data_IF_822368137428
#
_entry.id   IF_822368137428
#
_cell.length_a   1.000
_cell.length_b   1.000
_cell.length_c   1.000
_cell.angle_alpha   90.00
_cell.angle_beta   90.00
_cell.angle_gamma   90.00
#
_symmetry.space_group_name_H-M   'P 1'
#
loop_
_entity.id
_entity.type
_entity.pdbx_description
1 polymer ?
#
# COMPACT_ATOMS: atom_id res chain seq x y z
N UNK A 1 -21.04 -37.12 15.32
CA UNK A 1 -19.96 -38.16 14.42
C UNK A 1 -20.87 -39.10 13.43
N UNK A 2 -21.55 -39.16 13.12
CA UNK A 2 -21.77 -39.84 11.47
C UNK A 2 -20.47 -39.61 10.33
N UNK A 3 -20.31 -40.45 9.94
CA UNK A 3 -19.76 -40.71 8.14
C UNK A 3 -20.09 -41.18 7.11
N UNK A 4 -20.79 -39.98 6.21
CA UNK A 4 -20.85 -39.83 5.23
C UNK A 4 -19.83 -39.77 3.77
N UNK A 5 -20.16 -41.17 2.99
CA UNK A 5 -19.37 -40.87 1.57
C UNK A 5 -19.95 -41.59 0.71
N UNK A 6 -19.47 -40.56 -0.43
CA UNK A 6 -20.41 -40.68 -1.81
C UNK A 6 -19.62 -41.94 -2.57
N UNK A 7 -19.80 -41.34 -3.87
CA UNK A 7 -19.10 -42.56 -5.15
C UNK A 7 -18.49 -41.53 -6.01
N UNK A 8 -17.93 -42.53 -6.83
CA UNK A 8 -17.02 -41.98 -7.60
C UNK A 8 -17.63 -41.24 -9.33
N UNK A 9 -18.87 -40.65 -8.76
CA UNK A 9 -19.64 -39.60 -9.75
C UNK A 9 -20.56 -39.24 -9.02
N UNK A 10 -21.68 -37.87 -9.61
CA UNK A 10 -21.55 -36.63 -8.83
C UNK A 10 -22.76 -37.50 -7.80
N UNK A 11 -22.75 -36.87 -6.55
CA UNK A 11 -23.37 -37.50 -5.98
C UNK A 11 -24.37 -35.99 -5.04
N UNK A 12 -25.31 -36.23 -4.44
CA UNK A 12 -26.17 -35.20 -3.33
C UNK A 12 -26.29 -35.62 -1.95
N UNK A 13 -25.11 -35.37 -1.27
CA UNK A 13 -24.79 -35.94 0.29
C UNK A 13 -25.33 -34.98 1.12
N UNK A 14 -25.87 -35.32 2.15
CA UNK A 14 -27.00 -34.50 3.32
C UNK A 14 -26.07 -35.09 4.74
N UNK A 15 -25.74 -34.21 5.38
CA UNK A 15 -24.86 -33.86 6.47
C UNK A 15 -26.25 -34.55 7.33
N UNK A 16 -26.20 -34.75 8.47
CA UNK A 16 -26.72 -34.85 9.66
C UNK A 16 -26.57 -33.51 11.36
N UNK A 17 -27.93 -33.35 11.62
CA UNK A 17 -27.58 -31.63 12.67
C UNK A 17 -26.74 -32.19 13.71
N UNK A 18 -25.38 -32.52 13.79
CA UNK A 18 -24.59 -32.55 14.63
C UNK A 18 -23.53 -33.43 13.84
N UNK A 19 -22.34 -33.49 14.59
CA UNK A 19 -20.80 -33.00 14.06
C UNK A 19 -20.73 -34.74 12.72
N UNK A 20 -20.37 -34.54 11.80
CA UNK A 20 -19.84 -35.57 10.77
C UNK A 20 -18.28 -35.45 9.92
N UNK A 21 -18.24 -35.96 9.08
CA UNK A 21 -17.59 -36.47 8.51
C UNK A 21 -18.00 -36.69 6.73
N UNK A 22 -18.24 -35.62 6.27
CA UNK A 22 -18.55 -36.13 4.76
C UNK A 22 -17.52 -36.09 3.58
N UNK A 23 -17.65 -37.15 3.36
CA UNK A 23 -16.49 -37.09 1.36
C UNK A 23 -16.97 -37.89 0.47
N UNK A 24 -16.84 -36.42 -0.55
CA UNK A 24 -17.69 -36.21 -1.99
C UNK A 24 -17.05 -37.57 -2.87
N UNK A 25 -15.85 -37.55 -3.03
CA UNK A 25 -15.09 -38.50 -3.85
C UNK A 25 -15.54 -38.22 -4.99
N UNK A 26 -14.78 -38.69 -5.94
CA UNK A 26 -14.71 -38.41 -7.63
C UNK A 26 -15.93 -37.90 -7.84
N UNK A 27 -16.23 -36.47 -8.19
CA UNK A 27 -17.76 -36.02 -9.13
C UNK A 27 -18.00 -35.05 -8.82
N UNK A 28 -18.87 -34.00 -9.62
CA UNK A 28 -19.17 -33.00 -9.27
C UNK A 28 -20.82 -33.20 -8.43
N UNK A 29 -20.41 -33.00 -6.31
CA UNK A 29 -20.69 -33.27 -5.99
C UNK A 29 -21.65 -32.21 -5.68
N UNK A 30 -22.47 -32.35 -4.61
CA UNK A 30 -23.32 -31.37 -3.94
C UNK A 30 -23.52 -31.90 -2.55
N UNK A 31 -22.96 -31.08 -1.81
CA UNK A 31 -22.73 -31.65 -0.15
C UNK A 31 -23.32 -30.24 0.61
N UNK A 32 -24.47 -30.86 1.61
CA UNK A 32 -25.05 -29.86 2.51
C UNK A 32 -25.01 -30.17 3.78
N UNK A 33 -24.41 -29.73 4.72
CA UNK A 33 -24.34 -29.81 6.10
C UNK A 33 -25.57 -28.86 6.93
N UNK A 34 -26.13 -29.29 7.61
CA UNK A 34 -27.36 -28.16 8.91
C UNK A 34 -26.67 -27.77 9.67
N UNK A 35 -25.48 -28.35 10.32
CA UNK A 35 -24.63 -27.65 11.33
C UNK A 35 -24.05 -29.12 12.23
N UNK A 36 -23.32 -28.65 13.57
CA UNK A 36 -22.31 -29.59 13.70
C UNK A 36 -20.81 -29.73 13.88
N UNK A 37 -19.78 -29.98 14.16
CA UNK A 37 -18.60 -29.33 14.09
C UNK A 37 -18.24 -30.71 12.98
N UNK A 38 -17.90 -29.97 11.46
CA UNK A 38 -17.47 -30.72 10.47
C UNK A 38 -16.36 -30.99 9.67
N UNK A 39 -16.14 -31.77 8.98
CA UNK A 39 -15.46 -31.98 8.61
C UNK A 39 -16.27 -32.78 7.09
N UNK A 40 -15.57 -31.93 6.03
CA UNK A 40 -16.32 -31.79 4.64
C UNK A 40 -14.74 -31.90 3.76
N UNK A 41 -15.06 -32.89 2.91
CA UNK A 41 -14.09 -33.04 1.69
C UNK A 41 -14.40 -33.25 0.15
N UNK A 42 -14.72 -32.52 -0.65
CA UNK A 42 -15.27 -32.59 -1.86
C UNK A 42 -14.22 -33.59 -2.75
N UNK A 43 -13.10 -33.29 -2.74
CA UNK A 43 -12.21 -34.24 -3.74
C UNK A 43 -12.12 -33.59 -5.13
N UNK A 44 -11.87 -35.23 -6.12
CA UNK A 44 -11.90 -34.25 -7.23
C UNK A 44 -13.10 -34.25 -7.82
N UNK A 45 -13.19 -33.08 -8.26
CA UNK A 45 -14.66 -32.60 -9.76
C UNK A 45 -14.82 -31.29 -8.80
N UNK A 46 -16.20 -30.60 -9.61
CA UNK A 46 -16.41 -29.48 -9.00
C UNK A 46 -17.33 -29.31 -8.49
N UNK A 47 -17.17 -29.45 -6.84
CA UNK A 47 -18.37 -29.69 -6.18
C UNK A 47 -18.83 -28.16 -5.59
N UNK A 48 -20.23 -28.14 -4.23
CA UNK A 48 -20.85 -27.35 -4.28
C UNK A 48 -20.92 -27.90 -2.47
N UNK A 49 -20.62 -27.02 -1.69
CA UNK A 49 -20.46 -27.26 -0.40
C UNK A 49 -20.83 -26.24 0.42
N UNK A 50 -21.61 -26.69 1.48
CA UNK A 50 -22.41 -25.86 2.82
C UNK A 50 -22.13 -26.57 3.86
N UNK A 51 -21.22 -25.87 4.84
CA UNK A 51 -21.04 -26.07 6.47
C UNK A 51 -21.95 -26.04 7.15
N UNK A 52 -22.34 -24.78 7.17
CA UNK A 52 -24.01 -24.89 8.08
C UNK A 52 -23.89 -23.58 9.23
N UNK A 53 -23.81 -24.04 10.31
CA UNK A 53 -24.16 -22.50 11.77
C UNK A 53 -23.35 -22.82 12.76
N UNK A 54 -21.73 -23.84 12.45
CA UNK A 54 -21.18 -23.92 13.77
C UNK A 54 -19.86 -24.56 12.78
N UNK A 55 -18.88 -24.21 13.81
CA UNK A 55 -17.33 -24.31 13.11
C UNK A 55 -17.04 -25.36 12.57
N UNK A 56 -16.61 -25.38 11.04
CA UNK A 56 -16.19 -25.81 9.95
C UNK A 56 -15.16 -26.49 9.26
N UNK A 57 -14.67 -27.38 9.07
CA UNK A 57 -13.69 -27.74 8.25
C UNK A 57 -13.81 -28.02 6.93
N UNK A 58 -13.71 -27.26 5.84
CA UNK A 58 -14.05 -27.55 4.38
C UNK A 58 -12.71 -27.46 3.18
N UNK A 59 -12.71 -28.48 2.76
CA UNK A 59 -12.05 -28.85 1.70
C UNK A 59 -12.47 -29.25 0.27
N UNK A 60 -12.50 -28.07 -0.83
CA UNK A 60 -13.00 -28.22 -1.82
C UNK A 60 -12.40 -29.75 -2.46
N UNK A 61 -11.00 -29.35 -2.89
CA UNK A 61 -10.80 -30.19 -3.20
C UNK A 61 -9.67 -30.16 -4.79
N UNK A 62 -9.39 -30.93 -5.91
CA UNK A 62 -9.21 -30.35 -6.80
C UNK A 62 -10.42 -30.61 -7.78
N UNK A 63 -10.36 -29.13 -8.54
CA UNK A 63 -11.87 -28.67 -9.07
C UNK A 63 -11.68 -26.96 -9.04
N UNK A 64 -12.91 -26.84 -9.66
CA UNK A 64 -13.55 -25.50 -9.83
C UNK A 64 -14.85 -25.60 -8.45
N UNK A 65 -14.26 -25.25 -7.61
CA UNK A 65 -15.35 -25.31 -6.53
C UNK A 65 -16.60 -24.56 -5.84
N UNK A 66 -17.23 -23.95 -5.29
CA UNK A 66 -18.21 -23.59 -4.51
C UNK A 66 -18.55 -23.92 -2.84
N UNK A 67 -17.97 -22.77 -2.09
CA UNK A 67 -17.79 -23.30 -0.71
C UNK A 67 -18.48 -22.47 0.05
N UNK A 68 -19.39 -22.16 0.58
CA UNK A 68 -20.39 -21.93 2.12
C UNK A 68 -19.97 -22.03 3.24
N UNK A 69 -19.36 -21.42 3.63
CA UNK A 69 -18.76 -22.05 5.32
C UNK A 69 -20.27 -22.06 5.94
N UNK A 70 -20.34 -20.47 6.45
CA UNK A 70 -22.37 -20.68 6.56
C UNK A 70 -22.28 -19.64 8.38
N UNK A 71 -22.51 -19.68 9.10
CA UNK A 71 -22.46 -19.21 10.54
C UNK A 71 -21.67 -20.07 11.08
N UNK A 72 -20.41 -19.82 11.32
CA UNK A 72 -19.35 -20.19 12.26
C UNK A 72 -17.74 -19.41 12.69
N UNK A 73 -16.87 -20.27 12.07
CA UNK A 73 -15.41 -19.92 12.90
C UNK A 73 -14.79 -20.74 11.88
N UNK A 74 -14.68 -20.69 10.58
CA UNK A 74 -14.85 -21.69 9.75
C UNK A 74 -13.15 -21.84 9.15
N UNK A 75 -13.23 -22.71 8.66
CA UNK A 75 -11.93 -22.95 7.71
C UNK A 75 -12.11 -23.72 6.70
N UNK A 76 -11.69 -22.93 5.50
CA UNK A 76 -12.35 -23.44 3.73
C UNK A 76 -11.22 -23.02 3.14
N UNK A 77 -10.98 -24.49 2.33
CA UNK A 77 -9.72 -24.49 1.27
C UNK A 77 -10.48 -24.63 0.22
N UNK A 78 -9.56 -24.14 -0.86
CA UNK A 78 -10.36 -24.54 -1.77
C UNK A 78 -9.58 -25.57 -2.87
N UNK A 79 -8.04 -25.56 -2.63
CA UNK A 79 -6.85 -26.53 -3.46
C UNK A 79 -6.50 -26.26 -4.59
N UNK A 80 -7.10 -26.64 -5.75
CA UNK A 80 -6.45 -26.97 -7.27
C UNK A 80 -7.77 -26.83 -7.90
N UNK A 81 -8.01 -25.45 -8.70
CA UNK A 81 -9.01 -24.98 -9.72
C UNK A 81 -9.02 -23.24 -9.39
N UNK A 82 -10.59 -23.19 -10.38
CA UNK A 82 -10.65 -21.83 -10.30
C UNK A 82 -11.63 -21.79 -8.95
N UNK A 83 -12.08 -21.25 -7.92
CA UNK A 83 -12.81 -21.70 -6.32
C UNK A 83 -13.63 -20.65 -6.31
N UNK A 84 -14.41 -20.47 -5.61
CA UNK A 84 -15.07 -19.80 -5.16
C UNK A 84 -15.92 -20.04 -3.76
N UNK A 85 -14.96 -18.79 -2.78
CA UNK A 85 -15.63 -19.27 -1.32
C UNK A 85 -16.27 -18.09 -0.62
N UNK A 86 -16.97 -18.45 -0.07
CA UNK A 86 -17.86 -17.62 0.62
C UNK A 86 -17.90 -18.05 2.62
N UNK A 87 -17.22 -16.93 3.05
CA UNK A 87 -17.12 -17.24 4.65
C UNK A 87 -18.82 -17.26 5.13
N UNK A 88 -19.20 -15.74 4.80
CA UNK A 88 -20.54 -15.94 5.65
C UNK A 88 -20.02 -15.05 6.76
N UNK A 89 -20.60 -15.44 7.66
CA UNK A 89 -21.13 -15.27 9.11
C UNK A 89 -19.91 -15.65 10.19
N UNK A 90 -19.19 -14.78 10.62
CA UNK A 90 -17.79 -15.80 11.76
C UNK A 90 -16.56 -15.10 11.32
N UNK A 91 -15.96 -15.36 12.45
CA UNK A 91 -14.23 -14.72 11.84
C UNK A 91 -13.95 -15.89 11.28
N UNK A 92 -13.31 -16.17 9.76
CA UNK A 92 -13.64 -17.11 9.22
C UNK A 92 -11.59 -17.09 8.83
N UNK A 93 -10.99 -18.57 8.49
CA UNK A 93 -10.08 -18.34 7.42
C UNK A 93 -10.58 -19.27 6.14
N UNK A 94 -9.95 -18.47 5.23
CA UNK A 94 -9.83 -19.18 3.84
C UNK A 94 -8.41 -19.01 2.74
N UNK A 95 -8.11 -20.13 2.12
CA UNK A 95 -7.23 -19.99 1.96
C UNK A 95 -7.39 -20.88 -0.32
N UNK A 96 -7.44 -19.71 -0.91
CA UNK A 96 -7.79 -20.37 -1.67
C UNK A 96 -6.79 -21.77 -3.03
N UNK A 97 -5.27 -21.47 -2.64
CA UNK A 97 -4.28 -22.41 -3.06
C UNK A 97 -4.23 -22.22 -4.39
N UNK A 98 -3.36 -22.96 -5.53
CA UNK A 98 -3.37 -22.51 -6.93
C UNK A 98 -4.86 -22.77 -7.51
N UNK A 99 -4.99 -21.12 -8.27
CA UNK A 99 -6.26 -21.15 -8.88
C UNK A 99 -6.56 -19.37 -8.95
N UNK A 100 -7.12 -19.29 -10.37
CA UNK A 100 -8.04 -17.99 -10.03
C UNK A 100 -9.03 -17.62 -9.19
N UNK A 101 -9.11 -17.79 -7.69
CA UNK A 101 -10.18 -17.88 -7.09
C UNK A 101 -11.06 -16.23 -6.63
N UNK A 102 -11.71 -16.56 -5.64
CA UNK A 102 -12.93 -15.56 -5.66
C UNK A 102 -13.21 -15.57 -3.86
N UNK A 103 -12.50 -15.21 -2.87
CA UNK A 103 -12.65 -15.39 -1.62
C UNK A 103 -13.89 -13.91 -1.31
N UNK A 104 -14.69 -14.03 -0.55
CA UNK A 104 -15.50 -13.47 0.41
C UNK A 104 -16.08 -13.55 1.76
N UNK A 105 -15.38 -12.86 2.31
CA UNK A 105 -15.89 -12.91 4.29
C UNK A 105 -17.12 -12.76 4.40
N UNK A 106 -17.94 -11.63 4.31
CA UNK A 106 -19.18 -11.69 4.56
C UNK A 106 -18.71 -10.61 5.92
N UNK A 107 -19.72 -11.32 7.00
CA UNK A 107 -19.38 -10.26 8.36
C UNK A 107 -18.22 -11.27 9.24
N UNK A 108 -17.57 -10.85 10.04
CA UNK A 108 -16.10 -11.00 10.46
C UNK A 108 -14.81 -10.48 10.70
N UNK A 109 -13.98 -11.01 11.38
CA UNK A 109 -12.80 -10.44 11.12
C UNK A 109 -12.01 -11.83 10.92
N UNK A 110 -11.74 -11.91 9.37
CA UNK A 110 -11.28 -12.62 8.68
C UNK A 110 -10.04 -13.34 8.26
N UNK A 111 -9.45 -13.91 8.15
CA UNK A 111 -7.89 -14.17 7.68
C UNK A 111 -7.96 -14.88 6.15
N UNK A 112 -7.79 -14.39 5.20
CA UNK A 112 -7.80 -14.52 3.58
C UNK A 112 -6.29 -15.03 3.54
N UNK A 113 -6.09 -15.64 2.17
CA UNK A 113 -5.14 -15.59 1.28
C UNK A 113 -5.54 -16.26 -0.34
N UNK A 114 -5.35 -15.51 -1.03
CA UNK A 114 -5.76 -16.22 -2.51
C UNK A 114 -4.31 -17.39 -3.22
N UNK A 115 -2.83 -16.99 -2.84
CA UNK A 115 -1.83 -18.00 -2.66
C UNK A 115 -1.14 -17.59 -4.00
N UNK A 116 -1.94 -18.72 -5.33
CA UNK A 116 -1.16 -18.71 -6.53
C UNK A 116 -2.36 -18.54 -7.67
N UNK A 117 -2.23 -17.65 -8.16
CA UNK A 117 -2.99 -17.46 -9.58
C UNK A 117 -3.61 -15.73 -9.13
N UNK A 118 -4.47 -15.66 -10.41
CA UNK A 118 -4.61 -14.43 -10.36
C UNK A 118 -6.50 -14.14 -9.23
N UNK A 119 -6.03 -13.95 -8.16
CA UNK A 119 -7.22 -13.71 -7.08
C UNK A 119 -7.94 -12.67 -7.12
N UNK A 120 -9.19 -12.79 -6.62
CA UNK A 120 -9.72 -11.86 -5.91
C UNK A 120 -10.10 -11.88 -4.32
N UNK A 121 -9.87 -10.78 -3.51
CA UNK A 121 -10.25 -11.59 -2.16
C UNK A 121 -10.87 -10.30 -1.51
N UNK A 122 -11.63 -10.53 -1.11
CA UNK A 122 -12.64 -9.60 0.03
C UNK A 122 -12.99 -9.72 1.42
N UNK A 123 -12.58 -8.97 1.99
CA UNK A 123 -12.75 -8.47 3.58
C UNK A 123 -14.46 -8.38 3.72
N UNK A 124 -14.83 -7.93 3.30
CA UNK A 124 -16.50 -7.33 3.06
C UNK A 124 -16.76 -6.61 4.79
N UNK A 125 -16.97 -6.97 5.84
CA UNK A 125 -17.18 -6.45 6.83
C UNK A 125 -16.93 -6.70 8.33
N UNK A 126 -15.83 -6.15 8.80
CA UNK A 126 -14.85 -6.32 10.35
C UNK A 126 -13.69 -5.85 9.60
N UNK A 127 -12.68 -6.13 10.80
CA UNK A 127 -11.31 -5.94 10.57
C UNK A 127 -10.88 -7.72 10.18
N UNK A 128 -10.14 -7.07 9.05
CA UNK A 128 -9.77 -8.16 7.88
C UNK A 128 -8.27 -8.72 8.04
N UNK A 129 -7.83 -9.51 8.02
CA UNK A 129 -6.52 -9.79 7.36
C UNK A 129 -6.21 -10.55 5.42
N UNK A 130 -6.11 -9.76 4.54
CA UNK A 130 -6.03 -10.32 3.25
C UNK A 130 -4.70 -10.15 2.92
N UNK A 131 -4.21 -11.19 2.20
CA UNK A 131 -3.56 -11.42 1.14
C UNK A 131 -3.38 -11.69 -0.12
N UNK A 132 -3.22 -11.38 -1.13
CA UNK A 132 -3.46 -11.93 -2.56
C UNK A 132 -2.66 -12.93 -3.00
N UNK A 133 -1.29 -12.83 -2.64
CA UNK A 133 -0.18 -13.77 -2.90
C UNK A 133 0.72 -13.66 -3.68
N UNK A 134 1.04 -14.71 -5.25
CA UNK A 134 1.72 -14.92 -6.15
C UNK A 134 0.55 -14.46 -7.42
N UNK A 135 1.12 -13.74 -8.16
CA UNK A 135 0.50 -12.98 -9.49
C UNK A 135 -0.48 -11.35 -9.17
N UNK A 136 -1.02 -11.39 -10.66
CA UNK A 136 -1.52 -9.82 -10.41
C UNK A 136 -2.98 -9.75 -9.70
N UNK A 137 -3.13 -9.50 -8.23
CA UNK A 137 -4.77 -9.71 -7.73
C UNK A 137 -5.46 -8.47 -7.20
N UNK A 138 -6.13 -8.45 -7.03
CA UNK A 138 -7.04 -7.89 -6.52
C UNK A 138 -7.57 -8.26 -4.95
N UNK A 139 -7.31 -7.26 -3.80
CA UNK A 139 -7.58 -7.11 -2.64
C UNK A 139 -8.51 -6.21 -2.24
N UNK A 140 -9.55 -6.15 -1.05
CA UNK A 140 -10.50 -5.13 -0.76
C UNK A 140 -10.31 -5.48 0.53
N UNK A 141 -10.36 -4.42 1.08
CA UNK A 141 -10.82 -4.62 3.24
C UNK A 141 -11.96 -4.45 3.22
N UNK A 142 -12.32 -3.30 2.91
CA UNK A 142 -14.45 -2.84 3.58
C UNK A 142 -14.41 -2.32 4.36
N UNK A 143 -15.65 -2.49 5.08
CA UNK A 143 -16.29 -1.79 6.12
C UNK A 143 -15.21 -2.62 7.44
N UNK A 144 -14.40 -1.33 7.92
CA UNK A 144 -13.29 -2.01 9.46
C UNK A 144 -11.83 -1.36 9.04
N UNK A 145 -10.93 -1.83 10.00
CA UNK A 145 -9.92 -1.45 10.20
C UNK A 145 -9.19 -2.43 9.91
N UNK A 146 -8.93 -2.76 8.48
CA UNK A 146 -8.13 -3.70 7.54
C UNK A 146 -6.49 -3.70 7.62
N UNK A 147 -6.13 -5.26 7.34
CA UNK A 147 -4.63 -4.86 6.92
C UNK A 147 -5.05 -6.07 5.42
N UNK A 148 -4.24 -5.40 4.64
CA UNK A 148 -3.76 -5.58 2.86
C UNK A 148 -2.64 -5.69 2.41
N UNK A 149 -2.50 -6.84 2.47
CA UNK A 149 -1.28 -7.80 1.75
C UNK A 149 -1.28 -7.56 0.22
N UNK A 150 -0.90 -7.16 -0.77
CA UNK A 150 -0.14 -7.79 -2.17
C UNK A 150 0.27 -9.10 -2.61
N UNK A 151 1.69 -9.07 -1.70
CA UNK A 151 2.68 -10.09 -1.49
C UNK A 151 3.43 -9.86 -3.18
N UNK A 152 3.19 -10.88 -3.88
CA UNK A 152 4.02 -10.46 -5.53
C UNK A 152 3.57 -10.52 -6.65
N UNK A 153 3.43 -9.04 -7.26
CA UNK A 153 2.16 -8.64 -8.33
C UNK A 153 2.41 -7.51 -8.79
N UNK A 154 1.37 -7.43 -9.46
CA UNK A 154 1.07 -5.56 -9.68
C UNK A 154 -0.19 -6.02 -9.71
N UNK A 155 -0.46 -5.31 -7.82
CA UNK A 155 -2.16 -5.18 -7.60
C UNK A 155 -2.79 -4.84 -7.21
N UNK A 156 -4.34 -4.71 -7.22
CA UNK A 156 -5.17 -3.73 -7.18
C UNK A 156 -5.57 -3.62 -5.43
N UNK A 157 -5.36 -3.05 -4.90
CA UNK A 157 -5.22 -2.62 -3.19
C UNK A 157 -6.26 -2.24 -2.78
N UNK A 158 -7.36 -2.40 -1.85
CA UNK A 158 -8.42 -1.17 -1.79
C UNK A 158 -8.50 -1.32 -0.05
N UNK A 159 -8.24 -0.05 0.75
CA UNK A 159 -8.46 -0.45 1.97
C UNK A 159 -10.57 0.13 2.26
N UNK A 160 -10.57 0.71 1.39
CA UNK A 160 -12.04 1.28 1.32
C UNK A 160 -12.42 1.51 3.03
N UNK A 161 -13.01 1.24 4.10
CA UNK A 161 -13.55 2.77 4.93
C UNK A 161 -13.19 1.78 6.04
N UNK A 162 -11.88 2.04 6.83
CA UNK A 162 -11.86 2.36 7.86
C UNK A 162 -10.54 3.02 8.11
N UNK A 163 -9.40 2.49 9.26
CA UNK A 163 -8.19 2.50 9.23
C UNK A 163 -7.31 1.82 8.56
N UNK A 164 -7.05 1.81 7.21
CA UNK A 164 -6.18 0.04 6.84
C UNK A 164 -4.56 0.73 6.65
N UNK A 165 -4.04 -0.80 6.57
CA UNK A 165 -2.38 -0.73 6.30
C UNK A 165 -2.39 -1.43 5.52
N UNK A 166 -2.12 -0.82 3.95
CA UNK A 166 -1.94 -1.72 3.03
C UNK A 166 0.21 -1.90 2.46
N UNK A 167 -0.22 -2.67 1.95
CA UNK A 167 1.39 -3.33 1.23
C UNK A 167 1.24 -4.04 0.47
N UNK A 168 2.07 -3.29 -0.42
CA UNK A 168 2.00 -3.46 -2.05
C UNK A 168 2.88 -4.82 -2.14
N UNK A 169 4.31 -4.09 -1.10
CA UNK A 169 5.17 -5.18 -1.50
C UNK A 169 5.81 -5.37 -2.67
N UNK A 170 5.86 -6.72 -3.41
CA UNK A 170 6.49 -6.68 -4.76
C UNK A 170 6.18 -6.42 -6.42
N UNK A 171 6.04 -5.09 -6.90
CA UNK A 171 5.95 -5.02 -8.13
C UNK A 171 4.76 -4.06 -8.41
N UNK A 172 4.50 -3.49 -9.53
CA UNK A 172 3.65 -1.84 -9.79
C UNK A 172 2.37 -1.75 -9.25
N UNK A 173 2.36 -2.22 -8.24
CA UNK A 173 0.99 -1.55 -7.49
C UNK A 173 0.42 -0.78 -7.39
N UNK A 174 -0.84 -0.83 -7.32
CA UNK A 174 -2.16 0.18 -7.21
C UNK A 174 -2.90 0.28 -5.89
N UNK A 175 -2.89 1.41 -5.09
CA UNK A 175 -3.51 1.47 -3.85
C UNK A 175 -4.39 2.27 -3.59
N UNK A 176 -5.73 2.41 -2.85
CA UNK A 176 -6.25 3.12 -2.63
C UNK A 176 -6.78 2.82 -0.81
N UNK A 177 -6.42 3.92 -0.02
CA UNK A 177 -7.14 3.81 1.22
C UNK A 177 -8.58 3.68 1.54
N UNK A 178 -8.81 4.57 0.59
CA UNK A 178 -10.21 5.03 0.78
C UNK A 178 -10.58 6.24 1.69
N UNK A 179 -11.11 6.15 2.49
CA UNK A 179 -11.84 6.99 3.73
C UNK A 179 -11.65 6.14 5.22
N UNK A 180 -11.52 6.90 5.96
CA UNK A 180 -10.50 7.04 7.20
C UNK A 180 -8.98 7.54 7.17
N UNK A 181 -8.32 6.50 8.17
CA UNK A 181 -6.69 7.33 8.29
C UNK A 181 -5.78 6.06 8.16
N UNK A 182 -5.32 6.36 6.64
CA UNK A 182 -4.57 5.07 6.40
C UNK A 182 -3.29 4.97 5.94
N UNK A 183 -2.61 4.06 5.83
CA UNK A 183 -1.14 3.85 6.01
C UNK A 183 -0.85 2.78 4.43
N UNK A 184 -0.10 3.88 3.49
CA UNK A 184 0.29 2.88 2.65
C UNK A 184 1.54 2.47 2.14
N UNK A 185 1.68 1.32 1.61
CA UNK A 185 3.50 1.58 2.13
C UNK A 185 3.16 0.70 0.37
N UNK A 186 4.05 1.21 -1.29
CA UNK A 186 4.18 0.49 -2.04
C UNK A 186 5.59 -0.39 -2.07
N UNK A 187 6.24 -0.19 -1.37
CA UNK A 187 7.70 -0.80 -0.82
C UNK A 187 8.32 -1.17 -2.85
N UNK A 188 8.31 -2.26 -2.95
CA UNK A 188 9.69 -2.31 -3.97
C UNK A 188 8.85 -2.50 -6.11
N UNK A 189 8.56 -1.30 -6.77
CA UNK A 189 8.45 -1.45 -7.81
C UNK A 189 8.08 0.18 -8.37
N UNK A 190 7.16 0.82 -8.99
CA UNK A 190 6.46 1.55 -9.41
C UNK A 190 5.42 2.05 -8.67
N UNK A 191 4.67 2.09 -7.69
CA UNK A 191 3.52 2.12 -7.08
C UNK A 191 2.85 3.48 -7.27
N UNK A 192 1.78 2.78 -7.39
CA UNK A 192 0.32 4.36 -7.20
C UNK A 192 -0.71 4.05 -6.45
N UNK A 193 -0.30 5.53 -5.36
CA UNK A 193 -1.15 5.83 -4.73
C UNK A 193 -2.58 6.56 -5.15
N UNK A 194 -3.75 5.91 -4.98
CA UNK A 194 -5.27 6.63 -5.54
C UNK A 194 -5.88 7.13 -4.65
N UNK A 195 -6.42 8.38 -5.26
CA UNK A 195 -7.19 9.60 -4.65
C UNK A 195 -8.59 9.90 -5.16
N UNK A 196 -9.49 9.48 -4.54
CA UNK A 196 -11.24 10.16 -5.28
C UNK A 196 -11.07 11.80 -4.71
N UNK A 197 -10.43 12.05 -4.82
CA UNK A 197 -9.62 13.73 -4.74
C UNK A 197 -9.21 14.70 -5.33
N UNK A 198 -9.19 16.23 -6.18
CA UNK A 198 -8.95 16.70 -6.70
C UNK A 198 -7.39 17.52 -5.72
N UNK A 199 -6.25 16.82 -6.62
CA UNK A 199 -4.90 17.24 -5.89
C UNK A 199 -5.25 18.77 -5.01
N UNK A 200 -5.47 19.55 -5.69
CA UNK A 200 -5.73 21.04 -5.01
C UNK A 200 -6.95 21.44 -3.42
N UNK A 201 -7.66 20.45 -3.14
CA UNK A 201 -8.71 19.88 -2.48
C UNK A 201 -7.97 19.24 -1.25
N UNK A 202 -7.13 18.81 -0.82
CA UNK A 202 -5.79 17.94 -0.52
C UNK A 202 -5.22 18.87 0.20
N UNK A 203 -4.73 18.44 1.74
CA UNK A 203 -3.65 19.12 1.98
C UNK A 203 -2.23 18.40 2.09
N UNK A 204 -1.61 18.35 1.30
CA UNK A 204 -0.11 17.49 1.31
C UNK A 204 1.28 18.11 2.25
N UNK A 205 1.59 17.24 2.82
CA UNK A 205 2.94 17.31 3.83
C UNK A 205 4.05 16.19 3.44
N UNK A 206 5.03 16.47 3.21
CA UNK A 206 6.37 15.60 2.32
C UNK A 206 7.50 15.64 3.65
N UNK A 207 7.62 14.95 4.40
CA UNK A 207 9.01 14.78 4.70
C UNK A 207 10.12 13.69 4.02
N UNK A 208 10.91 14.12 2.62
CA UNK A 208 11.62 12.86 2.24
C UNK A 208 10.64 12.02 1.66
N UNK A 209 10.45 10.35 1.88
CA UNK A 209 9.40 9.67 0.71
C UNK A 209 8.01 9.54 1.46
N UNK A 210 8.49 10.04 3.04
CA UNK A 210 6.72 9.98 3.67
C UNK A 210 6.05 11.35 3.03
N UNK A 211 4.89 11.11 2.91
CA UNK A 211 3.75 11.67 2.57
C UNK A 211 2.28 11.68 3.12
N UNK A 212 1.92 12.70 3.78
CA UNK A 212 0.67 12.70 4.83
C UNK A 212 -0.18 13.57 3.80
N UNK A 213 -1.38 13.10 2.94
CA UNK A 213 -2.78 13.73 2.78
C UNK A 213 -3.51 13.93 3.80
N UNK A 214 -3.97 15.00 3.62
CA UNK A 214 -5.09 15.45 4.88
C UNK A 214 -6.05 15.85 3.93
N UNK A 215 -7.36 15.59 3.93
CA UNK A 215 -8.62 15.62 3.38
C UNK A 215 -10.19 15.41 3.78
N UNK A 216 -11.50 15.47 3.19
CA UNK A 216 -12.39 14.99 3.17
C UNK A 216 -13.06 13.56 3.92
N UNK A 217 -12.08 12.83 3.44
CA UNK A 217 -11.95 11.65 3.06
C UNK A 217 -11.13 10.98 4.53
N UNK A 218 -10.41 11.62 4.88
CA UNK A 218 -9.68 11.59 6.34
C UNK A 218 -7.68 11.83 6.17
N UNK A 219 -7.17 11.22 7.10
CA UNK A 219 -5.74 11.23 6.93
C UNK A 219 -5.17 10.02 6.35
N UNK A 220 -4.25 10.31 5.47
CA UNK A 220 -3.30 9.61 4.62
C UNK A 220 -2.09 9.25 4.61
N UNK A 221 -1.40 8.19 5.32
CA UNK A 221 0.03 8.39 5.05
C UNK A 221 1.01 7.31 4.04
N UNK A 222 1.47 7.79 2.98
CA UNK A 222 2.41 7.08 1.97
C UNK A 222 3.21 7.16 1.73
N UNK A 223 3.89 5.76 1.92
CA UNK A 223 5.44 5.66 1.41
C UNK A 223 6.10 4.85 0.53
N UNK A 224 7.16 5.00 -0.02
CA UNK A 224 7.56 3.67 -1.14
C UNK A 224 6.59 4.07 -2.21
N UNK A 225 6.53 4.88 -2.53
CA UNK A 225 5.33 5.12 -4.23
C UNK A 225 5.53 6.40 -4.68
N UNK A 226 5.58 6.64 -6.13
CA UNK A 226 6.76 7.20 -7.23
C UNK A 226 5.36 7.67 -7.71
N UNK A 227 3.84 6.93 -8.02
CA UNK A 227 2.84 7.79 -8.55
C UNK A 227 1.49 8.02 -8.14
N UNK A 228 1.02 9.39 -7.79
CA UNK A 228 0.16 9.66 -6.92
C UNK A 228 -1.03 9.69 -8.04
N UNK A 229 -2.00 9.42 -8.43
CA UNK A 229 -3.40 9.55 -9.08
C UNK A 229 -4.56 10.36 -8.13
N UNK A 230 -5.14 11.31 -8.66
CA UNK A 230 -6.01 12.12 -8.40
C UNK A 230 -7.23 12.20 -9.32
N UNK A 231 -8.47 12.68 -8.55
CA UNK A 231 -9.45 12.66 -9.50
C UNK A 231 -9.48 13.66 -10.68
N UNK A 232 -8.35 14.73 -10.66
CA UNK A 232 -8.21 15.14 -11.50
C UNK A 232 -6.95 15.43 -12.51
N UNK A 233 -5.77 14.66 -12.11
CA UNK A 233 -4.41 14.55 -12.30
C UNK A 233 -3.70 13.52 -11.88
N UNK A 234 -2.55 13.41 -12.60
CA UNK A 234 -1.41 12.26 -12.00
C UNK A 234 0.11 13.09 -11.59
N UNK A 235 0.55 12.71 -10.50
CA UNK A 235 1.50 13.47 -10.21
C UNK A 235 2.90 12.27 -10.12
N UNK A 236 3.53 12.48 -10.72
CA UNK A 236 5.03 11.07 -10.95
C UNK A 236 5.87 11.87 -9.89
N UNK A 237 6.45 11.52 -9.15
CA UNK A 237 8.06 11.78 -8.15
C UNK A 237 8.99 11.25 -9.05
N UNK A 238 10.00 12.11 -8.64
CA UNK A 238 11.49 11.38 -8.97
C UNK A 238 11.48 11.05 -10.69
N UNK A 239 10.73 11.47 -11.48
CA UNK A 239 10.94 11.43 -12.97
C UNK A 239 11.73 12.09 -13.94
N UNK A 240 12.72 12.61 -13.20
CA UNK A 240 13.89 12.91 -13.42
C UNK A 240 15.29 13.50 -12.44
N UNK A 241 14.37 13.83 -11.73
CA UNK A 241 15.83 14.10 -10.21
C UNK A 241 14.64 14.04 -8.94
N UNK A 242 15.38 13.38 -8.25
CA UNK A 242 14.40 12.42 -6.68
C UNK A 242 14.52 13.95 -5.53
N UNK A 243 15.61 14.77 -5.92
CA UNK A 243 15.78 16.10 -5.04
C UNK A 243 14.86 17.61 -5.24
N UNK A 244 14.07 17.50 -6.35
CA UNK A 244 12.79 18.27 -6.17
C UNK A 244 11.63 16.99 -6.24
N UNK A 245 10.88 17.42 -5.00
CA UNK A 245 9.45 16.71 -5.09
C UNK A 245 8.45 17.50 -5.48
N UNK A 246 8.05 16.69 -6.75
CA UNK A 246 7.15 17.24 -7.15
C UNK A 246 5.68 18.02 -6.25
N UNK A 247 5.47 17.08 -5.51
CA UNK A 247 4.54 17.51 -4.92
C UNK A 247 4.35 18.44 -3.71
N UNK A 248 5.22 18.76 -3.22
CA UNK A 248 6.22 20.01 -2.57
C UNK A 248 5.91 21.28 -3.24
N UNK A 249 6.63 20.54 -4.93
CA UNK A 249 6.77 22.03 -5.39
C UNK A 249 5.44 22.33 -6.32
N UNK A 250 4.56 21.20 -6.90
CA UNK A 250 3.15 21.94 -7.51
C UNK A 250 2.81 22.04 -6.70
N UNK A 251 2.34 21.91 -5.30
CA UNK A 251 1.58 22.47 -4.36
C UNK A 251 1.53 23.94 -3.70
N UNK A 252 3.07 24.40 -4.11
CA UNK A 252 3.39 25.40 -3.70
C UNK A 252 3.33 26.85 -4.62
N UNK A 253 3.05 25.99 -6.26
CA UNK A 253 3.70 26.84 -7.43
C UNK A 253 2.23 26.18 -8.18
N UNK A 254 1.23 27.05 -7.52
CA UNK A 254 -0.31 26.89 -8.36
C UNK A 254 0.05 27.04 -9.96
N UNK A 255 0.69 28.26 -10.25
CA UNK A 255 1.55 28.42 -11.84
C UNK A 255 1.62 26.94 -12.13
N UNK A 256 2.61 26.98 -12.01
CA UNK A 256 2.73 25.83 -12.41
C UNK A 256 2.28 24.15 -12.86
N UNK A 257 1.52 24.28 -11.54
CA UNK A 257 0.56 23.12 -11.31
C UNK A 257 -0.47 23.48 -12.23
N UNK A 258 -0.97 24.82 -12.90
CA UNK A 258 -2.12 24.64 -13.77
C UNK A 258 -1.76 24.71 -15.22
N UNK A 259 -0.49 24.57 -15.56
CA UNK A 259 -0.02 25.35 -16.51
C UNK A 259 0.65 23.40 -17.00
N UNK A 260 0.37 22.98 -16.35
CA UNK A 260 0.69 21.05 -16.82
C UNK A 260 2.01 21.06 -17.06
N UNK A 261 3.15 21.98 -16.58
CA UNK A 261 4.71 21.74 -16.52
C UNK A 261 5.09 20.78 -15.52
N UNK A 262 5.87 20.15 -15.48
CA UNK A 262 6.47 19.35 -14.90
C UNK A 262 7.75 19.73 -13.88
N UNK A 263 7.61 19.61 -12.58
CA UNK A 263 7.97 20.59 -11.36
C UNK A 263 9.97 20.39 -11.69
N UNK A 264 10.16 18.82 -11.81
CA UNK A 264 11.75 18.77 -12.43
C UNK A 264 12.03 19.78 -13.44
N UNK A 265 11.86 19.89 -14.43
CA UNK A 265 11.94 20.87 -15.54
C UNK A 265 11.61 22.03 -15.37
N UNK A 266 10.35 22.82 -14.22
CA UNK A 266 10.19 23.98 -14.18
C UNK A 266 11.20 24.60 -13.46
N UNK A 267 11.42 23.43 -12.04
CA UNK A 267 13.07 23.65 -11.29
C UNK A 267 14.36 24.39 -11.75
N UNK A 268 14.75 23.20 -12.86
CA UNK A 268 15.71 23.39 -13.34
C UNK A 268 15.89 24.82 -14.13
N UNK A 269 15.18 24.75 -15.25
CA UNK A 269 15.22 26.23 -16.17
C UNK A 269 14.53 27.69 -15.36
N UNK A 270 13.85 27.67 -14.38
CA UNK A 270 12.93 28.52 -14.00
C UNK A 270 13.16 28.62 -12.35
N UNK A 271 12.96 27.65 -11.73
CA UNK A 271 12.52 27.95 -10.45
C UNK A 271 13.60 28.05 -9.38
N UNK A 272 14.56 27.93 -9.63
CA UNK A 272 15.79 28.21 -8.82
C UNK A 272 16.78 29.38 -8.94
N UNK A 273 15.63 30.06 -10.15
CA UNK A 273 15.94 31.67 -10.27
C UNK A 273 14.71 32.74 -9.99
N UNK A 274 13.68 32.07 -10.05
CA UNK A 274 12.46 32.76 -9.06
C UNK A 274 12.67 32.59 -7.56
N UNK A 275 13.49 31.93 -6.96
CA UNK A 275 14.17 31.58 -5.79
C UNK A 275 12.69 30.77 -4.73
N UNK A 276 12.29 30.18 -6.03
CA UNK A 276 11.54 28.92 -5.42
C UNK A 276 12.05 27.98 -4.77
N UNK A 277 11.45 27.24 -3.88
CA UNK A 277 12.23 25.87 -3.23
C UNK A 277 11.92 24.97 -3.90
N UNK A 278 12.82 23.79 -4.20
CA UNK A 278 12.29 22.63 -4.87
C UNK A 278 11.90 20.87 -3.79
N UNK A 279 11.91 21.53 -2.62
CA UNK A 279 11.90 20.58 -1.40
C UNK A 279 11.53 21.24 0.11
N UNK A 280 11.17 20.40 0.92
CA UNK A 280 11.39 21.10 2.41
C UNK A 280 12.48 21.39 3.07
N UNK A 281 13.33 21.16 2.78
CA UNK A 281 14.89 20.80 3.28
C UNK A 281 15.98 21.62 2.14
N UNK A 282 15.82 22.54 1.51
CA UNK A 282 16.44 23.23 0.54
C UNK A 282 15.91 24.47 0.26
N UNK A 283 16.80 25.58 1.46
CA UNK A 283 16.17 27.38 0.46
C UNK A 283 16.92 27.62 -0.37
N UNK A 284 16.30 27.63 -1.25
CA UNK A 284 17.18 28.41 -2.80
C UNK A 284 17.38 29.51 -2.14
N UNK A 285 16.33 30.49 -2.31
CA UNK A 285 16.47 31.94 -1.73
C UNK A 285 17.86 31.90 -0.46
N UNK A 286 17.76 31.75 0.21
CA UNK A 286 18.77 31.98 1.31
C UNK A 286 19.84 30.76 1.02
N UNK A 287 20.21 30.06 0.26
CA UNK A 287 21.36 29.57 0.15
C UNK A 287 22.41 30.36 -1.13
N UNK A 288 21.72 30.82 -1.49
CA UNK A 288 21.99 32.15 -2.65
C UNK A 288 22.62 33.14 -1.55
N UNK A 289 21.92 33.63 -0.42
CA UNK A 289 21.98 34.78 0.60
C UNK A 289 23.44 34.47 1.13
N UNK A 290 23.46 33.05 1.74
CA UNK A 290 24.24 32.39 2.85
C UNK A 290 25.68 32.47 1.49
N UNK A 291 25.49 32.02 0.83
CA UNK A 291 26.69 31.43 0.28
C UNK A 291 26.77 32.63 -1.57
N UNK A 292 27.53 33.50 -1.49
CA UNK A 292 27.55 34.48 -2.16
C UNK A 292 28.69 34.10 -3.00
N UNK A 293 29.43 33.02 -2.99
CA UNK A 293 30.01 32.74 -4.45
C UNK A 293 29.68 32.17 -5.36
N UNK A 294 28.13 30.90 -5.01
CA UNK A 294 27.35 30.41 -5.50
C UNK A 294 26.49 31.64 -6.54
N UNK A 295 26.25 32.30 -5.74
CA UNK A 295 25.28 33.52 -5.90
C UNK A 295 26.05 34.52 -7.46
N UNK A 296 27.11 34.44 -7.43
CA UNK A 296 28.28 35.33 -8.09
C UNK A 296 28.84 34.45 -9.37
N UNK A 297 28.44 33.08 -8.97
CA UNK A 297 28.81 31.88 -10.37
C UNK A 297 27.30 31.75 -11.29
N UNK A 298 26.06 32.18 -10.66
CA UNK A 298 24.77 32.54 -11.63
C UNK A 298 24.93 30.64 -11.59
N UNK A 299 25.04 29.87 -10.62
CA UNK A 299 24.77 27.93 -11.02
C UNK A 299 23.41 27.75 -10.30
N UNK A 300 23.33 26.91 -10.90
CA UNK A 300 21.78 26.05 -9.98
C UNK A 300 21.98 25.77 -8.45
N UNK A 301 21.78 26.73 -7.39
CA UNK A 301 22.02 26.39 -5.91
C UNK A 301 21.68 24.63 -5.36
N UNK A 302 20.99 23.80 -5.83
CA UNK A 302 20.52 22.37 -5.49
C UNK A 302 21.83 21.67 -6.31
N UNK A 303 22.02 22.07 -7.48
CA UNK A 303 22.90 21.30 -8.19
C UNK A 303 24.33 21.16 -7.68
N UNK A 304 24.64 23.07 -7.47
CA UNK A 304 25.79 22.86 -6.43
C UNK A 304 26.01 22.58 -4.95
N UNK A 305 24.70 22.61 -4.16
CA UNK A 305 24.64 21.80 -2.94
C UNK A 305 25.17 20.24 -2.87
N UNK A 306 24.58 19.35 -4.11
CA UNK A 306 24.17 17.64 -4.18
C UNK A 306 25.81 17.72 -4.53
N UNK A 307 26.61 18.70 -5.14
CA UNK A 307 27.85 18.15 -6.40
C UNK A 307 29.18 18.62 -4.86
N UNK A 308 28.88 19.34 -4.39
CA UNK A 308 30.15 20.42 -3.91
C UNK A 308 29.86 20.86 -2.39
N UNK A 309 28.89 21.03 -2.37
CA UNK A 309 28.39 22.46 -0.82
C UNK A 309 28.26 21.35 -0.09
N UNK A 310 27.92 19.83 0.00
CA UNK A 310 27.59 19.30 1.25
C UNK A 310 29.21 18.46 1.50
N UNK A 311 29.96 18.77 0.93
CA UNK A 311 31.24 18.26 0.84
C UNK A 311 32.20 18.93 1.51
N UNK A 312 31.91 21.01 1.57
CA UNK A 312 32.45 21.91 1.82
C UNK A 312 31.88 21.75 3.39
N UNK A 313 30.46 21.06 3.63
CA UNK A 313 30.03 21.07 5.20
C UNK A 313 29.21 22.71 5.32
N UNK A 314 28.48 23.27 3.72
CA UNK A 314 27.11 24.13 3.72
C UNK A 314 26.14 23.40 3.65
N UNK A 315 25.18 24.26 4.51
CA UNK A 315 23.95 23.52 4.96
C UNK A 315 22.77 23.99 3.64
N UNK A 316 22.16 23.11 3.23
CA UNK A 316 21.01 23.31 2.01
C UNK A 316 19.81 24.65 2.66
N UNK A 317 19.27 24.72 3.90
CA UNK A 317 18.24 25.33 4.64
C UNK A 317 18.58 25.63 6.04
N UNK A 318 17.95 25.92 6.92
CA UNK A 318 17.35 25.88 8.02
C UNK A 318 16.94 24.75 8.69
N UNK A 319 16.48 24.26 7.88
CA UNK A 319 15.66 22.69 8.10
C UNK A 319 16.64 21.42 8.44
N UNK A 320 17.78 21.70 8.06
CA UNK A 320 18.28 20.52 7.60
C UNK A 320 19.93 20.77 7.74
N UNK A 321 20.67 20.24 8.96
CA UNK A 321 22.31 20.40 9.29
C UNK A 321 22.97 19.41 8.55
N UNK A 322 23.93 19.72 7.44
CA UNK A 322 24.32 18.57 7.11
C UNK A 322 25.88 17.69 7.77
N UNK A 323 26.08 18.10 8.81
CA UNK A 323 27.48 17.65 9.29
C UNK A 323 26.85 17.04 10.53
N UNK A 324 26.03 17.88 10.95
CA UNK A 324 25.18 16.89 12.10
C UNK A 324 24.51 15.75 11.48
N UNK A 325 23.77 15.64 10.34
CA UNK A 325 22.83 14.49 9.54
C UNK A 325 24.24 13.47 9.43
N UNK A 326 25.37 13.93 8.87
CA UNK A 326 26.24 13.05 8.88
C UNK A 326 27.36 12.37 9.94
N UNK A 327 27.03 12.99 10.81
CA UNK A 327 27.74 12.86 12.29
C UNK A 327 26.36 11.82 13.05
N UNK A 328 24.92 11.82 13.46
CA UNK A 328 24.27 11.12 13.59
C UNK A 328 24.25 10.14 12.72
N UNK A 329 24.63 10.00 11.03
CA UNK A 329 24.32 8.89 10.01
C UNK A 329 25.81 8.10 9.87
N UNK A 330 26.94 7.57 10.62
CA UNK A 330 27.98 7.11 10.03
C UNK A 330 28.24 5.84 8.98
N UNK A 331 27.41 5.37 8.92
CA UNK A 331 26.87 4.84 7.30
C UNK A 331 26.97 5.47 6.38
N UNK A 332 25.72 6.33 6.45
CA UNK A 332 25.89 7.29 5.17
C UNK A 332 26.99 8.08 4.73
N UNK A 333 28.00 9.15 6.16
CA UNK A 333 29.21 9.49 6.09
C UNK A 333 30.40 8.29 5.33
N UNK A 334 30.46 7.13 6.15
CA UNK A 334 31.30 6.09 5.41
C UNK A 334 31.18 6.00 3.83
N UNK A 335 29.79 6.11 3.40
CA UNK A 335 29.68 5.80 1.90
C UNK A 335 29.55 6.75 0.93
N UNK A 336 29.87 8.42 1.99
CA UNK A 336 30.12 9.18 0.89
C UNK A 336 29.34 9.76 0.51
N UNK A 337 28.10 9.50 0.68
CA UNK A 337 26.41 9.84 0.03
C UNK A 337 26.14 10.93 0.49
N UNK A 338 25.44 12.04 -0.54
CA UNK A 338 24.88 13.11 -0.42
C UNK A 338 23.75 13.06 0.85
N UNK A 339 23.98 13.65 2.02
CA UNK A 339 22.85 13.93 2.93
C UNK A 339 21.75 14.18 3.14
N UNK A 340 21.68 15.41 1.64
CA UNK A 340 20.20 15.99 1.53
C UNK A 340 19.54 14.44 0.80
N UNK A 341 20.01 14.48 -0.47
CA UNK A 341 19.73 13.14 -1.03
C UNK A 341 19.22 11.83 -0.49
N UNK A 342 19.86 11.22 0.62
CA UNK A 342 20.12 9.97 1.32
C UNK A 342 18.84 10.45 2.49
N UNK A 343 18.68 11.86 2.88
CA UNK A 343 17.65 11.52 3.98
C UNK A 343 16.21 11.63 3.09
N UNK A 344 15.90 12.42 1.67
CA UNK A 344 14.69 12.43 1.58
C UNK A 344 14.56 11.20 0.62
N UNK A 345 15.90 10.33 -0.24
CA UNK A 345 15.22 8.94 -0.66
C UNK A 345 14.60 8.02 0.17
N UNK A 346 15.38 8.05 1.57
CA UNK A 346 15.47 6.90 2.22
C UNK A 346 15.61 7.02 4.12
N UNK A 347 16.32 8.16 4.65
CA UNK A 347 16.48 8.76 5.94
C UNK A 347 14.98 9.22 6.24
N UNK A 348 14.21 9.81 5.99
CA UNK A 348 12.97 10.26 6.44
C UNK A 348 12.52 8.91 6.93
N UNK A 349 12.09 8.20 5.58
CA UNK A 349 11.00 6.93 5.90
C UNK A 349 11.60 6.00 6.78
N UNK A 350 13.21 5.64 7.60
CA UNK A 350 14.02 5.10 8.07
C UNK A 350 13.94 5.75 9.78
N UNK A 351 12.72 7.47 9.75
CA UNK A 351 12.63 7.99 11.29
C UNK A 351 14.30 8.25 11.70
N UNK A 352 15.10 8.57 10.77
CA UNK A 352 16.30 9.40 10.67
C UNK A 352 15.73 10.91 10.77
N UNK A 353 16.23 11.85 12.06
CA UNK A 353 16.07 13.30 11.77
C UNK A 353 16.91 14.20 10.91
N UNK A 354 16.43 14.96 9.96
CA UNK A 354 16.81 15.99 9.16
C UNK A 354 18.29 16.92 10.12
N UNK A 355 18.24 17.22 11.43
CA UNK A 355 18.62 18.07 12.33
C UNK A 355 18.41 19.32 11.72
N UNK A 356 17.87 20.50 12.92
CA UNK A 356 18.17 21.83 12.85
C UNK A 356 19.23 22.46 12.51
N UNK A 357 19.14 23.69 12.39
CA UNK A 357 20.19 24.26 11.25
C UNK A 357 20.95 24.20 12.71
N UNK A 358 22.42 24.75 12.40
CA UNK A 358 23.18 25.70 13.24
C UNK A 358 22.87 27.01 13.65
N UNK A 359 22.58 27.71 12.78
CA UNK A 359 22.48 29.02 13.19
C UNK A 359 22.67 29.81 11.50
N UNK A 360 23.53 29.18 10.56
CA UNK A 360 23.53 29.49 9.46
C UNK A 360 23.17 30.18 8.18
N UNK A 361 21.47 30.12 8.90
CA UNK A 361 20.17 30.69 7.87
C UNK A 361 19.40 30.98 8.66
N UNK A 362 18.43 32.00 8.79
CA UNK A 362 17.31 32.66 9.74
C UNK A 362 16.18 31.96 9.85
N UNK A 363 15.57 31.99 11.22
CA UNK A 363 14.92 30.64 11.81
C UNK A 363 14.09 30.30 10.67
N UNK A 364 13.93 28.90 10.99
CA UNK A 364 12.81 28.12 10.02
C UNK A 364 11.62 28.34 10.16
N UNK A 365 11.26 28.32 9.18
CA UNK A 365 9.73 28.46 8.92
C UNK A 365 9.38 26.98 9.18
N UNK A 366 8.11 26.55 10.03
CA UNK A 366 7.74 24.98 9.91
C UNK A 366 7.82 24.59 8.55
N UNK A 367 8.34 23.43 8.39
CA UNK A 367 8.29 22.07 7.41
C UNK A 367 6.77 21.76 7.77
N UNK A 368 5.90 21.53 6.42
CA UNK A 368 5.06 21.26 6.57
C UNK A 368 3.18 21.09 6.96
N UNK A 369 2.87 22.12 6.60
CA UNK A 369 1.32 22.56 6.36
C UNK A 369 1.19 23.43 5.01
N UNK A 370 0.60 22.08 3.61
CA UNK A 370 0.66 23.33 2.74
C UNK A 370 -1.10 22.92 2.04
N UNK A 371 -1.72 24.16 1.85
CA UNK A 371 -3.46 23.66 1.62
C UNK A 371 -4.11 22.56 2.54
#
# INVERSE_FOLDING_TARGET
MATIVGTNVNDALNGTPGDDIILGLPGDDIISDPGGFNRIDGQDGNDSITGGADLDYIAGGPGNDTIYGGNGFDQLIGEAGDDVIYGQEGDDYAAGNPGNDTISGGNGNDFFVGEAGIDQVYGEAGNDFLAGGDDDDLVSGGDGDDLVDGDLGNDKLFGDAGNDLLFGDYGDDRMNGGSGNDQLDGAAGTDTAVFDAAFQSLQVTSSGSLVTFNGPMGQDVVKNTEVFEFADRTIVQADSAPTVDDLFYLSRNTDVLLAGVDADAHFALYGWREGRDPNAYFDTSGYLAAYGDVAAAGVNPLQHYLTYGWKEGRDPSANFDTKAYLAANPDVAAAGADPLSHFLLFGAGEGRAAQAGDGAFAVAVSPGVYV
#
